data_IF_513648106191
#
_entry.id   IF_513648106191
#
_cell.length_a   1.000
_cell.length_b   1.000
_cell.length_c   1.000
_cell.angle_alpha   90.00
_cell.angle_beta   90.00
_cell.angle_gamma   90.00
#
_symmetry.space_group_name_H-M   'P 1'
#
loop_
_entity.id
_entity.type
_entity.pdbx_description
1 polymer ?
#
# COMPACT_ATOMS: atom_id res chain seq x y z
N UNK A 1 -25.26 -16.53 8.69
CA UNK A 1 -24.55 -15.22 9.68
C UNK A 1 -23.22 -15.23 8.84
N UNK A 2 -22.10 -16.71 8.86
CA UNK A 2 -21.04 -16.71 9.33
C UNK A 2 -20.77 -16.90 7.07
N UNK A 3 -21.99 -17.17 6.13
CA UNK A 3 -21.69 -17.24 5.00
C UNK A 3 -21.40 -15.60 4.41
N UNK A 4 -22.98 -14.73 5.12
CA UNK A 4 -23.23 -12.97 4.56
C UNK A 4 -21.11 -12.38 5.11
N UNK A 5 -20.50 -12.67 6.26
CA UNK A 5 -19.25 -12.25 6.76
C UNK A 5 -18.06 -12.65 5.75
N UNK A 6 -18.35 -13.61 5.00
CA UNK A 6 -17.44 -14.36 4.30
C UNK A 6 -17.36 -13.60 2.83
N UNK A 7 -18.51 -13.06 2.35
CA UNK A 7 -19.35 -12.69 0.97
C UNK A 7 -18.74 -11.25 1.29
N UNK A 8 -18.72 -10.11 2.13
CA UNK A 8 -18.60 -9.38 2.62
C UNK A 8 -16.82 -8.79 2.64
N UNK A 9 -16.12 -9.79 2.89
CA UNK A 9 -14.86 -9.93 2.84
C UNK A 9 -14.65 -10.27 1.25
N UNK A 10 -15.00 -10.76 0.65
CA UNK A 10 -14.64 -11.27 -0.89
C UNK A 10 -14.94 -9.98 -1.60
N UNK A 11 -16.24 -9.19 -1.29
CA UNK A 11 -16.68 -7.90 -1.89
C UNK A 11 -15.64 -7.25 -1.56
N UNK A 12 -15.31 -6.59 -0.41
CA UNK A 12 -14.40 -5.82 -0.07
C UNK A 12 -13.07 -6.04 -0.43
N UNK A 13 -12.45 -6.80 -0.67
CA UNK A 13 -11.07 -7.55 -1.68
C UNK A 13 -11.30 -7.31 -3.25
N UNK A 14 -12.51 -7.61 -3.56
CA UNK A 14 -12.98 -7.73 -5.32
C UNK A 14 -12.85 -6.22 -5.74
N UNK A 15 -13.12 -4.69 -4.48
CA UNK A 15 -13.64 -3.18 -4.73
C UNK A 15 -12.40 -3.32 -4.63
N UNK A 16 -11.28 -3.35 -3.53
CA UNK A 16 -10.11 -2.72 -3.40
C UNK A 16 -9.08 -3.12 -4.37
N UNK A 17 -9.33 -4.55 -5.20
CA UNK A 17 -8.62 -4.78 -6.35
C UNK A 17 -8.98 -4.15 -7.66
N UNK A 18 -9.98 -3.90 -7.61
CA UNK A 18 -10.70 -2.79 -8.59
C UNK A 18 -10.62 -1.49 -8.78
N UNK A 19 -10.75 -1.33 -7.76
CA UNK A 19 -10.50 0.03 -7.67
C UNK A 19 -8.69 0.54 -7.52
N UNK A 20 -8.00 -0.27 -7.41
CA UNK A 20 -6.45 -0.52 -7.87
C UNK A 20 -6.03 -0.17 -9.18
N UNK A 21 -6.92 -1.50 -9.92
CA UNK A 21 -7.17 -1.43 -11.41
C UNK A 21 -7.56 -0.47 -12.01
N UNK A 22 -8.82 0.05 -11.86
CA UNK A 22 -9.52 1.30 -11.93
C UNK A 22 -8.52 2.49 -12.36
N UNK A 23 -7.88 2.38 -11.20
CA UNK A 23 -6.63 4.13 -10.85
C UNK A 23 -5.66 3.72 -11.71
N UNK A 24 -5.30 2.23 -11.95
CA UNK A 24 -3.62 2.53 -12.70
C UNK A 24 -4.15 2.65 -14.42
N UNK A 25 -5.86 2.27 -14.65
CA UNK A 25 -5.99 2.51 -16.56
C UNK A 25 -6.19 3.98 -16.24
N UNK A 26 -6.84 5.05 -15.74
CA UNK A 26 -6.84 6.10 -15.51
C UNK A 26 -6.40 7.25 -15.60
N UNK A 27 -6.24 8.04 -16.78
CA UNK A 27 -4.57 9.27 -16.62
C UNK A 27 -5.00 10.25 -15.65
N UNK A 28 -5.71 10.54 -14.83
CA UNK A 28 -6.08 11.06 -13.69
C UNK A 28 -4.98 10.40 -12.64
N UNK A 29 -5.01 8.99 -12.30
CA UNK A 29 -4.26 8.18 -11.97
C UNK A 29 -2.54 8.52 -11.76
N UNK A 30 -2.42 8.52 -13.02
CA UNK A 30 -0.78 9.12 -13.00
C UNK A 30 -0.79 10.50 -12.19
N UNK A 31 -1.36 11.28 -12.28
CA UNK A 31 -1.29 12.82 -11.89
C UNK A 31 -1.15 12.54 -10.11
N UNK A 32 -2.44 11.09 -9.64
CA UNK A 32 -2.19 11.19 -8.31
C UNK A 32 -1.25 10.29 -7.91
N UNK A 33 -0.67 9.64 -8.46
CA UNK A 33 0.80 8.93 -8.29
C UNK A 33 1.99 9.92 -8.38
N UNK A 34 1.96 10.27 -8.85
CA UNK A 34 2.97 11.49 -9.38
C UNK A 34 2.93 12.64 -8.23
N UNK A 35 1.84 13.16 -7.65
CA UNK A 35 1.25 13.79 -6.59
C UNK A 35 2.01 13.33 -5.24
N UNK A 36 1.93 11.58 -5.01
CA UNK A 36 1.73 10.87 -4.12
C UNK A 36 3.26 10.84 -3.50
N UNK A 37 3.68 10.65 -4.97
CA UNK A 37 5.47 10.36 -4.82
C UNK A 37 6.06 11.88 -4.46
N UNK A 38 6.07 12.74 -4.75
CA UNK A 38 6.45 14.32 -4.41
C UNK A 38 6.14 14.78 -2.65
N UNK A 39 4.71 13.90 -2.47
CA UNK A 39 4.49 14.20 -0.99
C UNK A 39 5.34 13.20 -0.15
N UNK A 40 5.61 12.05 -0.92
CA UNK A 40 6.36 11.23 0.16
C UNK A 40 7.61 11.94 0.13
N UNK A 41 8.30 12.06 -0.72
CA UNK A 41 9.52 12.88 -1.23
C UNK A 41 9.93 13.95 -0.45
N UNK A 42 8.67 14.54 -0.14
CA UNK A 42 9.03 15.93 0.70
C UNK A 42 8.79 15.59 2.30
N UNK A 43 8.31 14.41 2.69
CA UNK A 43 7.75 14.13 4.17
C UNK A 43 8.93 12.85 4.70
N UNK A 44 9.77 12.92 3.66
CA UNK A 44 11.29 11.63 4.25
C UNK A 44 11.63 11.91 5.46
N UNK A 45 11.58 13.20 6.19
CA UNK A 45 12.24 13.53 7.46
C UNK A 45 11.02 12.65 8.56
N UNK A 46 10.12 12.83 8.33
CA UNK A 46 8.88 12.40 9.36
C UNK A 46 8.61 11.29 9.11
N UNK A 47 9.02 9.84 8.52
CA UNK A 47 8.92 8.90 7.92
C UNK A 47 9.94 7.57 8.82
N UNK A 48 10.95 7.88 9.23
CA UNK A 48 12.07 7.30 10.17
C UNK A 48 12.03 7.60 11.40
N UNK A 49 12.47 6.36 12.10
CA UNK A 49 12.62 5.07 11.87
C UNK A 49 11.35 4.58 11.37
N UNK A 50 11.05 3.09 10.62
CA UNK A 50 10.20 2.60 10.19
C UNK A 50 10.21 1.82 11.08
N UNK A 51 8.47 1.22 11.24
CA UNK A 51 8.07 -0.34 12.06
C UNK A 51 8.35 -1.38 11.06
N UNK A 52 9.14 -2.46 11.34
CA UNK A 52 8.94 -3.82 10.61
C UNK A 52 8.84 -4.97 10.81
N UNK A 53 7.67 -5.59 10.38
CA UNK A 53 7.50 -7.11 10.51
C UNK A 53 8.13 -8.01 9.50
N UNK A 54 8.29 -8.76 9.96
CA UNK A 54 9.21 -10.34 9.14
C UNK A 54 7.96 -11.57 9.31
N UNK A 55 7.75 -11.99 8.07
CA UNK A 55 6.45 -12.96 8.62
C UNK A 55 7.07 -14.06 7.72
N UNK A 56 6.96 -15.43 8.27
CA UNK A 56 8.29 -16.60 7.73
C UNK A 56 6.63 -17.38 6.86
N UNK A 57 6.26 -16.67 5.90
CA UNK A 57 5.21 -17.43 4.98
C UNK A 57 5.33 -16.34 3.66
N UNK A 58 4.69 -16.77 2.44
CA UNK A 58 3.98 -16.17 1.80
C UNK A 58 3.11 -14.56 2.34
N UNK A 59 3.61 -13.45 1.85
CA UNK A 59 2.35 -12.45 2.15
C UNK A 59 1.20 -12.33 1.11
N UNK A 60 -0.21 -11.93 1.68
CA UNK A 60 -1.16 -11.91 1.11
C UNK A 60 -1.81 -10.87 1.07
N UNK A 61 -2.26 -10.37 -0.12
CA UNK A 61 -3.25 -9.66 -0.12
C UNK A 61 -4.10 -8.93 0.74
N UNK A 62 -5.20 -9.94 0.88
CA UNK A 62 -6.24 -10.02 2.32
C UNK A 62 -5.82 -10.33 3.47
N UNK A 63 -4.86 -10.74 3.99
CA UNK A 63 -4.41 -11.45 4.98
C UNK A 63 -3.35 -10.44 5.81
N UNK A 64 -2.44 -9.89 5.28
CA UNK A 64 -1.32 -9.02 5.29
C UNK A 64 -1.63 -7.69 4.99
N UNK A 65 -2.68 -7.53 4.09
CA UNK A 65 -2.92 -5.93 3.41
C UNK A 65 -3.95 -5.53 3.97
N UNK A 66 -5.08 -6.11 3.77
CA UNK A 66 -6.61 -5.77 3.53
C UNK A 66 -6.35 -5.61 5.20
N UNK A 67 -6.48 -6.79 5.67
CA UNK A 67 -6.49 -6.84 6.92
C UNK A 67 -5.81 -5.37 7.72
N UNK A 68 -4.33 -5.43 7.38
CA UNK A 68 -4.04 -3.78 7.91
C UNK A 68 -4.66 -2.70 8.45
N UNK A 69 -4.71 -2.94 7.11
CA UNK A 69 -5.47 -1.16 6.83
C UNK A 69 -7.22 -1.32 7.51
N UNK A 70 -7.78 -2.16 7.16
CA UNK A 70 -9.20 -2.03 8.08
C UNK A 70 -8.91 -2.57 9.58
N UNK A 71 -7.66 -2.72 10.61
CA UNK A 71 -7.82 -2.10 11.86
C UNK A 71 -7.60 -0.52 11.96
N UNK A 72 -6.81 0.31 11.37
CA UNK A 72 -7.35 1.33 11.01
C UNK A 72 -8.31 1.79 11.20
N UNK A 73 -9.59 1.61 11.00
CA UNK A 73 -10.83 2.48 11.27
C UNK A 73 -10.66 3.80 9.91
N UNK A 74 -10.26 3.71 8.78
CA UNK A 74 -9.60 4.94 8.00
C UNK A 74 -10.66 5.44 7.71
N UNK A 75 -10.81 6.66 7.37
CA UNK A 75 -11.93 7.62 6.98
C UNK A 75 -11.45 7.93 5.58
N UNK A 76 -12.13 7.13 4.32
CA UNK A 76 -12.31 6.99 2.81
C UNK A 76 -12.05 8.32 2.45
N UNK A 77 -12.97 9.33 2.58
CA UNK A 77 -13.16 10.98 2.95
C UNK A 77 -11.58 11.74 2.88
N UNK A 78 -10.79 11.28 3.56
CA UNK A 78 -9.79 11.70 4.29
C UNK A 78 -8.35 11.57 4.77
N UNK A 79 -8.12 9.72 4.01
CA UNK A 79 -7.15 9.26 4.07
C UNK A 79 -7.26 7.82 3.52
N UNK A 80 -6.08 7.92 2.68
CA UNK A 80 -5.72 7.03 1.20
C UNK A 80 -4.76 6.27 2.21
N UNK A 81 -5.13 5.04 1.98
CA UNK A 81 -4.25 3.75 1.88
C UNK A 81 -3.24 4.05 0.64
N UNK A 82 -1.72 3.52 0.74
CA UNK A 82 -1.00 2.86 -0.02
C UNK A 82 0.15 1.66 0.19
N UNK A 83 0.94 1.52 -0.96
CA UNK A 83 1.83 0.50 -0.81
C UNK A 83 2.79 0.78 -1.77
N UNK A 84 4.02 0.43 -1.34
CA UNK A 84 5.28 0.80 -2.00
C UNK A 84 6.26 -0.35 -2.29
N UNK A 85 6.67 -1.04 -3.54
CA UNK A 85 7.47 -2.08 -2.91
C UNK A 85 8.43 -1.52 -2.74
N UNK A 86 8.59 -2.67 -1.50
CA UNK A 86 10.64 -2.69 -1.07
C UNK A 86 11.39 -2.43 -1.54
N UNK A 87 11.69 -2.77 -3.04
CA UNK A 87 12.55 -2.63 -4.00
C UNK A 87 12.57 -1.19 -4.98
N UNK A 88 11.78 -0.75 -4.40
CA UNK A 88 11.83 0.86 -4.95
C UNK A 88 11.56 1.88 -3.97
N UNK A 89 12.05 1.37 -2.47
CA UNK A 89 12.42 2.23 -1.50
C UNK A 89 13.27 3.68 -1.94
N UNK A 90 14.53 3.50 -2.53
CA UNK A 90 15.43 4.13 -2.97
C UNK A 90 14.95 5.49 -3.57
N UNK A 91 13.55 5.05 -4.38
CA UNK A 91 13.67 6.14 -4.72
C UNK A 91 12.91 7.26 -4.40
N UNK A 92 12.35 7.22 -3.27
CA UNK A 92 11.11 8.00 -2.41
C UNK A 92 11.93 8.50 -1.18
N UNK A 93 13.03 7.29 -0.24
CA UNK A 93 13.88 7.69 0.78
C UNK A 93 15.31 7.79 0.15
N UNK A 94 15.15 9.09 0.22
CA UNK A 94 17.46 9.14 0.09
C UNK A 94 17.78 8.90 0.48
N UNK A 95 17.72 8.37 2.16
CA UNK A 95 18.59 7.58 2.87
C UNK A 95 18.09 6.21 3.12
N UNK A 96 17.29 5.59 2.55
CA UNK A 96 16.87 4.40 2.57
C UNK A 96 18.02 3.21 1.62
N UNK A 97 18.04 1.93 1.70
CA UNK A 97 18.65 1.11 1.24
C UNK A 97 17.24 0.23 0.38
N UNK A 98 17.27 0.02 -0.69
CA UNK A 98 16.16 -1.04 -1.38
C UNK A 98 16.08 -2.65 0.04
N UNK A 99 14.95 -2.74 -0.35
CA UNK A 99 14.64 -3.95 0.58
C UNK A 99 14.31 -4.79 -0.03
N UNK A 100 14.36 -6.19 0.59
CA UNK A 100 14.21 -7.62 -0.44
C UNK A 100 12.90 -7.23 -1.54
N UNK A 101 12.87 -7.98 -2.97
CA UNK A 101 11.59 -7.99 -3.54
C UNK A 101 10.66 -8.77 -2.91
N UNK A 102 11.00 -8.95 -1.68
CA UNK A 102 9.45 -9.95 -1.10
C UNK A 102 8.57 -8.86 -0.10
N UNK A 103 9.42 -7.44 -0.12
CA UNK A 103 9.10 -6.17 0.89
C UNK A 103 7.88 -5.44 -0.04
N UNK A 104 7.41 -5.31 1.45
CA UNK A 104 6.26 -3.62 1.23
C UNK A 104 5.96 -2.43 1.96
N UNK A 105 6.54 -1.69 1.52
CA UNK A 105 5.56 -0.22 2.52
C UNK A 105 4.57 0.06 2.75
N UNK A 106 3.74 0.03 3.59
CA UNK A 106 2.26 0.21 3.89
C UNK A 106 2.32 1.75 4.52
N UNK A 107 1.08 2.58 4.03
CA UNK A 107 1.12 3.61 4.98
C UNK A 107 -0.24 4.28 4.08
N UNK A 108 -0.44 5.31 5.17
CA UNK A 108 -1.72 6.06 5.28
C UNK A 108 -1.40 7.99 4.85
N UNK A 109 -2.13 8.06 4.10
CA UNK A 109 -1.99 9.81 3.59
C UNK A 109 -3.04 10.49 4.19
N UNK A 110 -2.83 11.83 5.11
CA UNK A 110 -4.14 12.09 5.26
C UNK A 110 -3.88 13.70 4.74
N UNK A 111 -5.27 13.84 4.24
CA UNK A 111 -5.74 15.07 3.17
C UNK A 111 -5.36 16.00 4.21
N UNK A 112 -6.13 15.93 5.15
CA UNK A 112 -6.44 17.32 6.11
C UNK A 112 -4.92 17.77 6.76
N UNK A 113 -4.26 17.03 7.32
CA UNK A 113 -2.95 17.06 7.56
C UNK A 113 -1.68 17.50 6.67
N UNK A 114 -1.72 16.96 5.27
CA UNK A 114 -0.69 16.72 4.06
C UNK A 114 0.44 15.89 5.00
N UNK A 115 -0.47 14.87 5.38
CA UNK A 115 0.74 13.54 6.11
C UNK A 115 0.82 12.28 5.95
N UNK A 116 1.82 11.81 6.17
CA UNK A 116 1.59 10.23 6.65
C UNK A 116 1.80 9.76 7.22
N UNK A 117 0.88 8.61 7.72
CA UNK A 117 1.01 8.14 9.38
C UNK A 117 0.81 6.88 9.05
N UNK A 118 0.84 5.62 10.24
CA UNK A 118 0.57 4.20 10.19
C UNK A 118 1.82 3.41 9.05
N UNK A 119 3.03 4.28 8.77
CA UNK A 119 4.12 3.52 7.74
C UNK A 119 4.56 2.02 8.47
N UNK A 120 4.96 1.27 7.91
CA UNK A 120 5.20 0.23 8.28
C UNK A 120 6.10 -0.46 6.84
N UNK A 121 6.78 -1.20 7.06
CA UNK A 121 7.64 -2.84 6.31
C UNK A 121 7.50 -3.92 6.29
N UNK A 122 6.91 -4.32 5.90
CA UNK A 122 6.12 -5.94 5.69
C UNK A 122 6.98 -6.72 4.73
N UNK A 123 7.60 -8.12 5.22
CA UNK A 123 8.57 -8.85 4.77
C UNK A 123 8.11 -10.48 4.61
N UNK A 124 7.55 -10.98 4.14
CA UNK A 124 7.46 -12.38 3.67
C UNK A 124 8.25 -13.21 3.03
N UNK A 125 8.14 -14.70 2.78
CA UNK A 125 9.24 -15.24 1.96
C UNK A 125 8.79 -15.19 0.26
N UNK A 126 7.86 -14.63 0.07
CA UNK A 126 7.21 -14.48 -1.28
C UNK A 126 5.81 -13.82 -1.35
N UNK A 127 5.52 -13.23 -2.28
CA UNK A 127 3.99 -12.60 -2.77
C UNK A 127 3.41 -13.69 -3.44
N UNK A 128 2.08 -13.49 -2.46
CA UNK A 128 0.93 -14.35 -3.72
C UNK A 128 0.60 -13.54 -4.85
N UNK A 129 0.00 -14.63 -5.67
CA UNK A 129 -0.39 -14.06 -7.20
C UNK A 129 -0.84 -12.67 -7.03
N UNK A 130 -2.04 -12.41 -5.96
CA UNK A 130 -2.97 -10.99 -6.40
C UNK A 130 -2.23 -9.84 -6.09
N UNK A 131 -1.47 -9.97 -5.33
CA UNK A 131 -0.18 -8.59 -4.96
C UNK A 131 0.62 -8.81 -5.84
N UNK A 132 1.70 -9.52 -6.48
CA UNK A 132 2.45 -9.62 -7.74
C UNK A 132 1.68 -8.99 -8.67
N UNK A 133 0.34 -9.19 -8.78
CA UNK A 133 -0.09 -8.29 -10.20
C UNK A 133 -0.48 -7.06 -9.86
N UNK A 134 -0.64 -7.01 -9.21
CA UNK A 134 -1.27 -5.77 -8.66
C UNK A 134 0.06 -4.79 -8.60
N UNK A 135 1.21 -5.38 -8.12
CA UNK A 135 2.04 -4.60 -8.11
C UNK A 135 3.26 -4.49 -9.57
N UNK A 136 2.46 -5.43 -10.46
CA UNK A 136 3.19 -5.47 -11.78
C UNK A 136 3.00 -4.28 -12.24
N UNK A 137 1.53 -3.92 -12.08
CA UNK A 137 0.86 -2.45 -12.99
C UNK A 137 1.70 -1.66 -12.32
N UNK A 138 2.28 -1.34 -10.88
CA UNK A 138 2.07 -0.15 -10.30
C UNK A 138 2.97 0.97 -10.92
N UNK A 139 2.48 2.36 -10.89
CA UNK A 139 3.46 3.10 -11.61
C UNK A 139 4.79 3.04 -10.20
N UNK A 140 6.25 3.16 -10.91
CA UNK A 140 7.35 3.49 -9.93
C UNK A 140 7.14 2.97 -8.49
N UNK A 141 6.17 1.61 -8.67
CA UNK A 141 6.33 0.60 -7.61
C UNK A 141 5.34 1.11 -6.50
N UNK A 142 4.51 2.38 -6.56
CA UNK A 142 3.84 3.05 -5.58
C UNK A 142 2.25 2.07 -6.32
N UNK A 143 1.00 1.40 -5.30
CA UNK A 143 -0.18 1.33 -5.22
C UNK A 143 -0.75 2.26 -4.31
N UNK A 144 -1.59 3.17 -4.86
CA UNK A 144 -2.66 3.70 -3.84
C UNK A 144 -3.92 3.00 -4.18
N UNK A 145 -4.93 2.57 -2.83
CA UNK A 145 -5.94 2.02 -2.27
C UNK A 145 -6.78 2.71 -1.94
N UNK A 146 -7.16 2.84 -3.17
CA UNK A 146 -9.23 3.78 -2.62
C UNK A 146 -9.85 2.88 -2.77
#
# INVERSE_FOLDING_TARGET
MKEISYIDVVLFVLVVIAAAYYFLKKNESKNTISSFASIIKKSKHNLYPLSKSKIDRELSLNIDIVSYFKQLSLNPKKQTPFMIKGNCMTKFFSDATDMSANSLIVGVYNEDSNTITDLKVIEGTSMDAQLQNILKNANDGIVVLN
#
